data_IF_690145658689
#
_entry.id   IF_690145658689
#
_cell.length_a   1.000
_cell.length_b   1.000
_cell.length_c   1.000
_cell.angle_alpha   90.00
_cell.angle_beta   90.00
_cell.angle_gamma   90.00
#
_symmetry.space_group_name_H-M   'P 1'
#
loop_
_entity.id
_entity.type
_entity.pdbx_description
1 polymer ?
#
# COMPACT_ATOMS: atom_id res chain seq x y z
N UNK A 1 18.61 -30.26 -6.27
CA UNK A 1 17.83 -29.40 -7.47
C UNK A 1 16.61 -28.82 -7.09
N UNK A 2 15.48 -28.50 -6.75
CA UNK A 2 14.91 -27.86 -5.64
C UNK A 2 14.36 -26.84 -5.32
N UNK A 3 16.20 -26.45 -4.34
CA UNK A 3 16.70 -25.48 -3.87
C UNK A 3 17.12 -24.51 -4.37
N UNK A 4 17.17 -25.02 -6.01
CA UNK A 4 17.72 -23.77 -7.31
C UNK A 4 16.83 -23.48 -8.14
N UNK A 5 15.34 -23.87 -7.86
CA UNK A 5 14.07 -23.44 -8.31
C UNK A 5 13.28 -24.15 -9.96
N UNK A 6 13.20 -23.20 -10.91
CA UNK A 6 12.57 -24.35 -12.08
C UNK A 6 13.21 -23.37 -13.48
N UNK A 7 13.87 -24.30 -13.87
CA UNK A 7 14.08 -24.09 -15.50
C UNK A 7 13.04 -24.41 -16.74
N UNK A 8 12.91 -23.42 -17.24
CA UNK A 8 11.37 -23.55 -18.49
C UNK A 8 12.57 -23.76 -19.85
N UNK A 9 12.32 -24.98 -20.21
CA UNK A 9 12.90 -25.28 -21.88
C UNK A 9 11.71 -25.40 -22.33
N UNK A 10 11.86 -24.68 -23.70
CA UNK A 10 11.03 -24.34 -24.67
C UNK A 10 11.80 -24.86 -25.87
N UNK A 11 10.95 -25.51 -26.65
CA UNK A 11 11.52 -26.05 -28.28
C UNK A 11 12.27 -24.30 -29.16
N UNK A 12 12.80 -24.50 -29.76
CA UNK A 12 14.14 -23.36 -30.52
C UNK A 12 13.74 -21.75 -29.61
N UNK A 13 14.06 -21.83 -28.17
CA UNK A 13 13.79 -21.03 -27.35
C UNK A 13 14.74 -20.81 -26.50
N UNK A 14 15.76 -19.91 -25.96
CA UNK A 14 16.35 -20.05 -24.67
C UNK A 14 15.79 -20.33 -23.50
N UNK A 15 16.35 -21.57 -22.93
CA UNK A 15 16.30 -21.59 -21.66
C UNK A 15 16.14 -20.85 -19.96
N UNK A 16 14.89 -20.42 -19.76
CA UNK A 16 14.07 -19.39 -18.81
C UNK A 16 15.03 -19.99 -17.24
N UNK A 17 15.32 -19.40 -16.42
CA UNK A 17 16.03 -19.99 -14.83
C UNK A 17 15.02 -18.99 -14.05
N UNK A 18 14.15 -19.73 -13.19
CA UNK A 18 13.73 -18.83 -12.18
C UNK A 18 14.14 -19.29 -10.74
N UNK A 19 15.51 -18.58 -10.57
CA UNK A 19 15.72 -18.85 -9.08
C UNK A 19 14.46 -19.57 -8.09
N UNK A 20 14.96 -20.35 -7.32
CA UNK A 20 14.39 -20.59 -6.08
C UNK A 20 14.49 -19.24 -5.07
N UNK A 21 13.49 -18.85 -4.28
CA UNK A 21 13.64 -17.81 -3.44
C UNK A 21 12.77 -18.51 -2.25
N UNK A 22 13.34 -19.54 -1.37
CA UNK A 22 13.15 -20.15 -0.31
C UNK A 22 13.47 -19.51 1.10
N UNK A 23 13.25 -18.04 1.94
CA UNK A 23 13.35 -17.67 2.88
C UNK A 23 14.03 -18.53 3.87
N UNK A 24 13.61 -19.55 4.38
CA UNK A 24 13.77 -20.70 5.49
C UNK A 24 12.62 -22.23 4.72
N UNK A 25 13.72 -22.72 4.12
CA UNK A 25 13.07 -24.37 3.69
C UNK A 25 12.51 -24.43 5.53
N UNK A 26 11.29 -25.16 5.61
CA UNK A 26 10.97 -26.01 6.62
C UNK A 26 10.73 -27.12 6.19
N UNK A 27 9.27 -27.94 5.20
CA UNK A 27 8.87 -29.43 4.58
C UNK A 27 9.08 -28.95 3.65
N UNK A 28 9.97 -29.51 2.45
CA UNK A 28 9.48 -29.65 0.89
C UNK A 28 7.96 -30.70 0.51
N UNK A 29 7.66 -31.27 1.77
CA UNK A 29 6.25 -32.31 1.29
C UNK A 29 5.15 -31.23 0.32
N UNK A 30 4.67 -31.48 -0.82
CA UNK A 30 3.46 -31.24 -1.39
C UNK A 30 4.37 -29.45 -2.08
N UNK A 31 5.26 -29.70 -2.44
CA UNK A 31 5.69 -28.52 -3.02
C UNK A 31 5.78 -28.97 -4.47
N UNK A 32 5.77 -30.36 -5.20
CA UNK A 32 5.42 -30.69 -6.35
C UNK A 32 4.15 -30.15 -6.98
N UNK A 33 2.82 -30.76 -6.16
CA UNK A 33 1.29 -31.14 -6.36
C UNK A 33 0.87 -29.32 -6.38
N UNK A 34 1.83 -28.18 -5.65
CA UNK A 34 1.77 -27.07 -5.99
C UNK A 34 2.37 -26.79 -7.06
N UNK A 35 3.37 -26.87 -7.51
CA UNK A 35 3.65 -26.48 -8.96
C UNK A 35 2.82 -26.87 -9.74
N UNK A 36 2.24 -27.89 -10.25
CA UNK A 36 1.46 -28.38 -10.87
C UNK A 36 -0.13 -28.05 -10.86
N UNK A 37 -0.20 -27.61 -9.85
CA UNK A 37 -1.52 -26.89 -9.35
C UNK A 37 -1.78 -25.61 -10.08
N UNK A 38 -0.79 -24.43 -9.42
CA UNK A 38 -0.40 -23.20 -9.64
C UNK A 38 -0.09 -23.42 -11.09
N UNK A 39 0.31 -24.12 -11.76
CA UNK A 39 1.05 -23.73 -13.50
C UNK A 39 -0.45 -24.08 -13.81
N UNK A 40 -0.92 -25.14 -13.44
CA UNK A 40 -2.19 -25.46 -14.45
C UNK A 40 -3.92 -24.69 -14.28
N UNK A 41 -3.64 -23.60 -13.30
CA UNK A 41 -4.85 -22.61 -12.96
C UNK A 41 -4.21 -21.62 -13.80
N UNK A 42 -3.09 -21.00 -13.65
CA UNK A 42 -2.85 -19.57 -14.33
C UNK A 42 -2.75 -20.37 -16.47
N UNK A 43 -2.19 -21.38 -16.41
CA UNK A 43 -2.69 -21.57 -17.66
C UNK A 43 -3.77 -21.86 -18.24
N UNK A 44 -4.99 -22.62 -17.42
CA UNK A 44 -6.14 -22.35 -17.88
C UNK A 44 -7.23 -20.76 -17.54
N UNK A 45 -6.22 -20.21 -16.81
CA UNK A 45 -6.81 -18.47 -16.93
C UNK A 45 -5.96 -18.08 -18.00
N UNK A 46 -5.42 -18.00 -18.93
CA UNK A 46 -5.34 -17.61 -20.17
C UNK A 46 -3.88 -17.26 -20.02
N UNK A 47 -2.81 -17.36 -19.11
CA UNK A 47 -1.81 -17.12 -18.60
C UNK A 47 -0.42 -17.46 -19.75
N UNK A 48 0.51 -16.96 -20.11
CA UNK A 48 1.51 -18.05 -20.80
C UNK A 48 2.62 -18.75 -19.75
N UNK A 49 3.23 -19.49 -20.45
CA UNK A 49 4.23 -20.20 -20.13
C UNK A 49 5.08 -19.82 -19.18
N UNK A 50 6.01 -18.79 -19.41
CA UNK A 50 6.81 -18.15 -18.42
C UNK A 50 6.29 -17.56 -17.15
N UNK A 51 5.07 -16.73 -17.52
CA UNK A 51 4.31 -16.67 -16.10
C UNK A 51 3.52 -17.17 -15.50
N UNK A 52 3.04 -18.40 -16.19
CA UNK A 52 2.63 -19.94 -15.60
C UNK A 52 3.68 -20.39 -14.64
N UNK A 53 4.78 -20.51 -15.26
CA UNK A 53 6.04 -20.76 -14.27
C UNK A 53 6.77 -19.80 -13.29
N UNK A 54 6.54 -19.03 -13.41
CA UNK A 54 7.11 -17.88 -12.33
C UNK A 54 6.39 -18.21 -11.19
N UNK A 55 5.20 -17.82 -11.39
CA UNK A 55 3.79 -18.28 -10.13
C UNK A 55 4.02 -19.24 -9.99
N UNK A 56 4.40 -20.17 -10.30
CA UNK A 56 4.58 -21.63 -9.90
C UNK A 56 5.60 -22.52 -8.68
N UNK A 57 6.77 -21.14 -9.46
CA UNK A 57 7.81 -21.35 -8.62
C UNK A 57 7.74 -20.45 -7.09
N UNK A 58 7.21 -19.36 -7.61
CA UNK A 58 6.32 -18.46 -6.39
C UNK A 58 5.89 -19.50 -5.48
N UNK A 59 4.85 -20.03 -5.64
CA UNK A 59 3.62 -20.81 -4.91
C UNK A 59 4.55 -21.87 -4.40
N UNK A 60 5.60 -22.47 -4.87
CA UNK A 60 6.48 -23.81 -4.26
C UNK A 60 7.44 -23.26 -3.35
N UNK A 61 7.48 -22.00 -3.06
CA UNK A 61 8.93 -21.06 -2.24
C UNK A 61 8.21 -20.75 -0.91
N UNK A 62 6.35 -20.58 -1.43
CA UNK A 62 5.88 -20.58 -0.17
C UNK A 62 5.60 -21.65 0.66
N UNK A 63 4.98 -22.92 -0.01
CA UNK A 63 4.53 -23.98 0.60
C UNK A 63 5.79 -24.58 1.05
N UNK A 64 7.04 -24.35 1.25
CA UNK A 64 8.15 -25.06 1.34
C UNK A 64 8.90 -24.51 3.13
N UNK A 65 7.89 -23.10 3.24
CA UNK A 65 8.05 -22.77 3.76
C UNK A 65 6.81 -23.18 5.24
N UNK A 66 6.13 -24.09 4.90
CA UNK A 66 4.83 -24.26 5.83
C UNK A 66 5.03 -26.13 6.21
N UNK A 67 4.68 -26.13 7.29
CA UNK A 67 5.03 -27.89 7.71
C UNK A 67 3.52 -28.37 7.23
N UNK A 68 3.91 -29.19 6.51
CA UNK A 68 3.44 -30.81 6.23
C UNK A 68 2.54 -30.43 4.55
N UNK A 69 1.76 -31.23 3.98
CA UNK A 69 0.75 -30.90 2.71
C UNK A 69 -0.08 -29.92 2.89
N UNK A 70 0.70 -28.16 3.00
CA UNK A 70 -0.21 -27.27 3.18
C UNK A 70 -0.27 -26.71 1.76
N UNK A 71 -1.86 -25.98 1.38
CA UNK A 71 -2.12 -25.19 0.80
C UNK A 71 -1.91 -23.57 0.61
N UNK A 72 -1.38 -23.51 -0.79
CA UNK A 72 -1.20 -21.71 -0.66
C UNK A 72 -2.51 -21.29 -1.14
N UNK A 73 -3.35 -20.16 -0.06
CA UNK A 73 -4.10 -19.13 -0.91
C UNK A 73 -3.59 -18.17 -1.93
N UNK A 74 -4.87 -17.72 -2.56
CA UNK A 74 -4.42 -16.84 -4.04
C UNK A 74 -3.90 -15.43 -2.58
N UNK A 75 -3.95 -15.10 -2.06
CA UNK A 75 -3.58 -13.81 -1.74
C UNK A 75 -2.30 -13.94 -1.04
N UNK A 76 -2.00 -15.33 -0.43
CA UNK A 76 -0.50 -15.63 -0.20
C UNK A 76 0.52 -15.48 -1.59
N UNK A 77 0.03 -15.78 -2.50
CA UNK A 77 0.35 -15.82 -3.76
C UNK A 77 0.70 -14.51 -4.46
N UNK A 78 -0.06 -13.64 -4.52
CA UNK A 78 -0.47 -12.03 -4.49
C UNK A 78 0.01 -11.71 -4.34
N UNK A 79 0.42 -11.70 -2.85
CA UNK A 79 1.58 -11.11 -1.81
C UNK A 79 3.21 -10.85 -2.20
N UNK A 80 3.22 -12.47 -2.76
CA UNK A 80 4.96 -12.73 -2.92
C UNK A 80 5.39 -12.09 -4.45
N UNK A 81 4.22 -12.12 -5.21
CA UNK A 81 4.56 -11.42 -6.68
C UNK A 81 4.54 -10.40 -6.51
N UNK A 82 3.69 -9.25 -5.70
CA UNK A 82 3.64 -7.98 -5.47
C UNK A 82 5.13 -8.10 -5.42
N UNK A 83 5.48 -8.21 -3.99
CA UNK A 83 6.88 -8.29 -3.18
C UNK A 83 8.01 -8.40 -3.97
N UNK A 84 7.88 -9.51 -5.03
CA UNK A 84 8.85 -9.75 -6.26
C UNK A 84 9.35 -8.92 -7.05
N UNK A 85 8.18 -7.82 -7.35
CA UNK A 85 7.51 -6.87 -8.36
C UNK A 85 8.23 -5.32 -7.89
N UNK A 86 8.36 -5.03 -6.43
CA UNK A 86 8.32 -4.42 -6.06
C UNK A 86 7.20 -3.07 -5.26
N UNK A 87 6.14 -3.82 -5.66
CA UNK A 87 4.69 -3.02 -5.37
C UNK A 87 4.31 -3.57 -3.78
N UNK A 88 4.93 -3.85 -3.06
CA UNK A 88 4.25 -3.61 -2.10
C UNK A 88 3.51 -2.06 -1.24
N UNK A 89 4.51 -1.10 -1.95
CA UNK A 89 4.49 0.30 -1.54
C UNK A 89 3.24 1.10 -2.25
N UNK A 90 3.42 2.06 -2.93
CA UNK A 90 3.16 3.39 -3.86
C UNK A 90 1.69 4.12 -4.00
N UNK A 91 1.75 4.49 -5.48
CA UNK A 91 0.99 4.85 -5.89
C UNK A 91 -0.10 3.78 -6.26
N UNK A 92 -1.16 3.94 -6.12
CA UNK A 92 -2.30 2.67 -6.42
C UNK A 92 -3.74 3.33 -6.40
N UNK A 93 -4.36 2.54 -7.47
CA UNK A 93 -5.59 2.73 -7.56
C UNK A 93 -6.96 2.56 -6.48
N UNK A 94 -7.87 2.53 -6.34
CA UNK A 94 -8.91 2.05 -5.09
C UNK A 94 -8.95 0.44 -5.52
N UNK A 95 -9.10 -0.11 -6.71
CA UNK A 95 -9.15 -1.17 -6.95
C UNK A 95 -8.25 -2.15 -6.44
N UNK A 96 -6.39 -1.33 -6.60
CA UNK A 96 -5.43 -1.85 -6.56
C UNK A 96 -5.67 -1.70 -5.08
N UNK A 97 -5.91 -0.29 -4.40
CA UNK A 97 -5.56 -0.67 -2.62
C UNK A 97 -6.78 -1.52 -2.20
N UNK A 98 -8.15 -2.19 -2.62
CA UNK A 98 -8.67 -2.89 -2.14
C UNK A 98 -8.46 -4.63 -2.06
N UNK A 99 -7.65 -4.78 -2.81
CA UNK A 99 -6.87 -6.14 -2.94
C UNK A 99 -5.89 -5.90 -2.23
N UNK A 100 -4.97 -5.23 -1.98
CA UNK A 100 -3.95 -4.77 -1.04
C UNK A 100 -4.44 -5.01 0.67
N UNK A 101 -5.50 -4.26 0.96
CA UNK A 101 -6.23 -4.16 2.05
C UNK A 101 -6.44 -5.58 2.47
N UNK A 102 -6.96 -6.55 1.62
CA UNK A 102 -7.80 -7.85 1.59
C UNK A 102 -6.48 -8.87 1.69
N UNK A 103 -5.45 -8.42 1.00
CA UNK A 103 -4.38 -9.11 1.54
C UNK A 103 -3.80 -8.89 2.79
N UNK A 104 -3.40 -7.69 3.46
CA UNK A 104 -2.97 -7.05 4.47
C UNK A 104 -3.69 -8.08 5.94
N UNK A 105 -5.18 -7.74 5.67
CA UNK A 105 -6.48 -8.52 6.75
C UNK A 105 -6.05 -9.65 6.71
N UNK A 106 -5.90 -10.94 5.90
CA UNK A 106 -5.52 -12.03 5.48
C UNK A 106 -4.17 -12.38 6.01
N UNK A 107 -3.10 -11.15 6.56
CA UNK A 107 -1.41 -11.17 7.31
C UNK A 107 -2.06 -11.00 8.71
N UNK A 108 -3.34 -10.49 9.00
CA UNK A 108 -3.61 -9.94 10.30
C UNK A 108 -2.58 -8.44 10.22
N UNK A 109 -2.16 -8.07 9.32
CA UNK A 109 -2.03 -6.36 9.36
C UNK A 109 -2.71 -5.77 9.83
N UNK A 110 -2.90 -4.43 10.98
CA UNK A 110 -3.27 -3.44 11.73
C UNK A 110 -3.52 -2.77 9.89
N UNK A 111 -4.28 -1.83 9.79
CA UNK A 111 -4.40 -0.78 8.87
C UNK A 111 -4.86 0.75 9.15
N UNK A 112 -4.08 1.88 9.29
CA UNK A 112 -3.84 3.08 9.37
C UNK A 112 -4.39 3.77 7.92
N UNK A 113 -5.48 4.66 8.38
CA UNK A 113 -5.42 5.55 7.56
C UNK A 113 -5.22 7.08 7.78
N UNK A 114 -5.17 7.96 7.19
CA UNK A 114 -4.91 9.42 6.81
C UNK A 114 -5.15 10.00 5.69
N UNK A 115 -5.48 11.20 5.89
CA UNK A 115 -5.65 12.02 4.64
C UNK A 115 -5.46 13.68 4.76
N UNK A 116 -4.86 14.41 3.27
CA UNK A 116 -4.90 15.79 3.59
C UNK A 116 -4.46 15.89 2.40
N UNK A 117 -4.21 17.68 1.87
CA UNK A 117 -3.51 17.86 0.64
C UNK A 117 -2.13 17.64 0.75
N UNK A 118 -1.60 17.93 1.46
CA UNK A 118 0.49 17.96 1.46
C UNK A 118 0.66 18.55 0.14
N UNK A 119 0.37 20.24 -0.54
CA UNK A 119 0.58 20.82 -0.83
C UNK A 119 2.42 21.07 -1.10
N UNK A 120 3.11 21.75 0.15
CA UNK A 120 3.91 21.56 0.15
C UNK A 120 4.47 20.58 1.11
N UNK A 121 5.21 19.85 1.30
CA UNK A 121 6.05 18.68 2.14
C UNK A 121 6.90 19.40 3.13
N UNK A 122 6.61 18.93 4.23
CA UNK A 122 8.25 20.08 5.21
C UNK A 122 8.45 18.84 6.52
N UNK A 123 9.08 19.37 7.25
CA UNK A 123 9.64 18.23 8.42
C UNK A 123 8.08 18.01 9.14
N UNK A 124 7.45 18.60 9.60
CA UNK A 124 6.14 18.11 10.21
C UNK A 124 5.54 17.21 9.60
N UNK A 125 5.31 17.30 8.03
CA UNK A 125 4.53 15.83 7.43
C UNK A 125 5.33 15.30 7.80
N UNK A 126 6.64 14.97 7.41
CA UNK A 126 7.16 13.35 7.75
C UNK A 126 6.81 12.98 9.20
N UNK A 127 7.19 13.35 10.27
CA UNK A 127 6.87 13.28 11.62
C UNK A 127 5.61 12.97 11.42
N UNK A 128 4.71 13.96 11.05
CA UNK A 128 3.45 13.14 11.39
C UNK A 128 2.84 12.00 11.09
N UNK A 129 3.46 11.61 9.53
CA UNK A 129 3.24 10.40 8.63
C UNK A 129 4.16 8.98 9.42
N UNK A 130 4.94 9.39 10.58
CA UNK A 130 5.80 8.42 10.96
C UNK A 130 4.86 8.10 12.26
N UNK A 131 4.55 8.94 12.68
CA UNK A 131 3.28 9.16 14.08
C UNK A 131 2.26 8.05 13.61
N UNK A 132 1.92 8.48 12.44
CA UNK A 132 0.60 7.60 12.06
C UNK A 132 0.92 6.56 11.56
N UNK A 133 1.94 6.11 11.00
CA UNK A 133 2.37 4.59 10.73
C UNK A 133 2.61 4.12 11.95
N UNK A 134 3.57 4.42 13.27
CA UNK A 134 3.17 3.63 14.22
C UNK A 134 1.96 3.56 15.23
N UNK A 135 1.12 3.77 14.35
CA UNK A 135 -0.21 3.34 14.76
C UNK A 135 -0.59 2.06 14.68
N UNK A 136 -0.03 1.23 13.46
CA UNK A 136 -0.25 0.35 12.86
C UNK A 136 0.54 -0.63 12.15
N UNK A 137 0.09 -1.44 11.34
CA UNK A 137 1.38 -1.92 10.23
C UNK A 137 1.37 -1.68 8.64
N UNK A 138 0.20 -1.19 8.25
CA UNK A 138 0.27 -0.32 6.92
C UNK A 138 -0.14 0.69 7.05
N UNK A 139 0.50 2.07 6.60
CA UNK A 139 -0.40 3.31 6.17
C UNK A 139 -0.90 3.22 4.74
N UNK A 140 -2.55 3.61 5.11
CA UNK A 140 -2.67 4.59 3.78
C UNK A 140 -3.21 6.16 3.80
N UNK A 141 -2.41 6.82 2.71
CA UNK A 141 -2.49 8.31 2.60
C UNK A 141 -3.19 8.40 1.35
N UNK A 142 -4.40 9.17 1.52
CA UNK A 142 -5.50 9.51 0.77
C UNK A 142 -5.11 10.83 0.77
N UNK A 143 -4.87 11.87 -0.73
CA UNK A 143 -5.37 13.34 -0.68
C UNK A 143 -5.68 13.60 -1.83
N UNK A 144 -6.29 15.01 -1.62
CA UNK A 144 -7.36 15.47 -2.06
C UNK A 144 -6.74 15.98 -3.70
N UNK A 145 -7.56 15.77 -4.34
CA UNK A 145 -7.55 16.00 -5.41
C UNK A 145 -6.78 17.87 -5.66
N UNK A 146 -6.54 17.68 -7.21
CA UNK A 146 -6.40 19.46 -7.39
C UNK A 146 -7.59 20.15 -7.46
N UNK A 147 -8.55 20.21 -7.92
CA UNK A 147 -9.99 20.66 -7.83
C UNK A 147 -10.44 20.77 -6.45
N UNK A 148 -10.23 19.38 -5.46
CA UNK A 148 -10.55 19.18 -4.14
C UNK A 148 -9.83 20.45 -3.20
N UNK A 149 -8.08 20.52 -3.31
CA UNK A 149 -7.60 21.45 -2.75
C UNK A 149 -8.00 22.89 -2.99
N UNK A 150 -8.25 23.13 -4.10
CA UNK A 150 -8.93 24.31 -4.81
C UNK A 150 -10.03 25.32 -4.13
N UNK A 151 -11.67 24.03 -4.11
CA UNK A 151 -12.43 23.83 -3.29
C UNK A 151 -12.29 24.53 -2.07
N UNK A 152 -11.16 23.65 -1.24
CA UNK A 152 -11.20 24.07 0.03
C UNK A 152 -10.23 24.94 0.61
N UNK A 153 -9.07 25.39 -0.56
CA UNK A 153 -8.03 26.35 0.05
C UNK A 153 -8.19 28.10 -0.71
N UNK A 154 -9.47 27.83 -1.81
CA UNK A 154 -9.59 29.35 -2.66
C UNK A 154 -8.28 28.86 -3.67
N UNK A 155 -8.78 29.61 -4.85
CA UNK A 155 -7.94 30.07 -5.95
C UNK A 155 -5.91 30.30 -6.06
N UNK A 156 -5.77 29.57 -6.75
CA UNK A 156 -4.07 29.33 -6.82
C UNK A 156 -3.49 28.27 -5.81
N UNK A 157 -4.31 26.96 -5.40
CA UNK A 157 -3.69 26.47 -4.68
C UNK A 157 -4.75 25.14 -5.18
N UNK A 158 -3.86 23.91 -5.20
CA UNK A 158 -2.60 23.66 -4.87
C UNK A 158 -1.27 23.95 -5.71
N UNK A 159 -0.52 24.33 -5.29
CA UNK A 159 0.98 24.61 -6.25
C UNK A 159 1.15 23.88 -6.46
N UNK A 160 1.37 22.59 -5.76
CA UNK A 160 1.74 20.82 -6.89
C UNK A 160 0.87 20.47 -7.45
N UNK A 161 1.17 19.70 -8.49
CA UNK A 161 -0.40 18.56 -9.39
C UNK A 161 -0.43 17.55 -8.01
N UNK A 162 -1.68 16.90 -8.25
CA UNK A 162 -2.09 15.81 -7.87
C UNK A 162 -0.74 15.04 -8.29
N UNK A 163 -0.48 14.12 -8.90
CA UNK A 163 0.55 13.11 -9.78
C UNK A 163 1.71 13.77 -8.73
N UNK A 164 2.29 14.32 -8.64
CA UNK A 164 3.89 15.43 -8.25
C UNK A 164 4.22 14.61 -6.72
N UNK A 165 2.53 15.42 -5.87
CA UNK A 165 1.94 15.12 -4.30
C UNK A 165 2.13 13.50 -3.81
N UNK A 166 1.09 12.87 -5.27
CA UNK A 166 1.69 11.63 -5.18
C UNK A 166 3.04 10.56 -4.73
N UNK A 167 3.83 11.34 -6.07
CA UNK A 167 5.23 10.70 -6.09
C UNK A 167 6.09 11.14 -4.69
N UNK A 168 5.67 12.27 -4.44
CA UNK A 168 7.08 12.91 -3.46
C UNK A 168 6.50 11.69 -2.28
N UNK A 169 5.26 11.67 -1.94
CA UNK A 169 4.30 11.15 -1.00
C UNK A 169 4.74 9.58 -0.42
N UNK A 170 4.74 9.27 -2.08
CA UNK A 170 5.09 7.68 -2.40
C UNK A 170 6.60 6.92 -1.65
N UNK A 171 7.55 7.94 -2.12
CA UNK A 171 8.79 8.11 -1.70
C UNK A 171 9.37 7.67 0.37
N UNK A 172 8.26 8.26 0.76
CA UNK A 172 8.05 7.83 2.41
C UNK A 172 8.33 7.07 3.00
N UNK A 173 9.03 6.21 3.50
CA UNK A 173 9.21 5.05 4.11
C UNK A 173 8.12 4.82 4.86
N UNK A 174 7.37 6.27 5.87
CA UNK A 174 5.72 5.60 6.53
C UNK A 174 5.08 5.28 6.03
N UNK A 175 4.75 5.92 4.83
CA UNK A 175 3.63 5.64 3.92
C UNK A 175 3.85 4.00 3.10
N UNK A 176 2.44 3.39 3.26
CA UNK A 176 2.50 2.01 2.37
C UNK A 176 1.66 2.05 0.70
N UNK A 177 0.69 2.90 1.07
CA UNK A 177 -0.30 3.33 -0.47
C UNK A 177 -0.69 4.71 -0.15
N UNK A 178 -0.08 5.26 -1.22
CA UNK A 178 -0.96 6.90 -1.91
C UNK A 178 -2.37 6.17 -2.52
N UNK A 179 -3.25 7.35 -2.60
CA UNK A 179 -4.26 7.27 -3.51
C UNK A 179 -4.69 8.79 -3.28
N UNK A 180 -5.77 9.31 -4.45
CA UNK A 180 -6.12 10.64 -4.34
C UNK A 180 -7.96 10.44 -4.34
N UNK A 181 -8.51 11.26 -3.84
CA UNK A 181 -9.86 11.34 -4.19
C UNK A 181 -10.35 12.91 -4.28
N UNK A 182 -11.23 12.81 -5.07
CA UNK A 182 -12.14 14.04 -5.41
C UNK A 182 -12.97 14.70 -4.54
N UNK A 183 -13.86 14.49 -3.58
CA UNK A 183 -15.07 14.46 -3.06
C UNK A 183 -13.99 15.57 -1.93
N UNK A 184 -14.80 16.41 -1.14
CA UNK A 184 -14.23 17.33 -0.42
C UNK A 184 -13.86 16.44 1.14
N UNK A 185 -14.30 15.58 1.48
CA UNK A 185 -14.66 14.72 2.57
C UNK A 185 -13.73 13.30 2.01
N UNK A 186 -12.86 12.66 3.04
CA UNK A 186 -12.80 10.60 2.61
C UNK A 186 -13.35 10.17 2.83
N UNK A 187 -15.51 10.54 3.29
CA UNK A 187 -15.94 9.42 3.84
C UNK A 187 -15.98 8.32 2.71
N UNK A 188 -16.53 8.31 1.65
CA UNK A 188 -16.58 7.33 0.49
C UNK A 188 -15.26 6.07 0.58
N UNK A 189 -14.31 6.87 0.76
CA UNK A 189 -13.34 6.16 0.60
C UNK A 189 -12.94 5.26 2.02
N UNK A 190 -13.28 5.75 3.23
CA UNK A 190 -13.81 5.31 4.20
C UNK A 190 -14.46 4.38 4.65
N UNK A 191 -15.49 4.63 4.04
CA UNK A 191 -16.57 3.56 3.99
C UNK A 191 -16.19 1.77 2.96
N UNK A 192 -14.96 2.22 2.23
CA UNK A 192 -14.60 1.25 1.21
C UNK A 192 -13.25 0.54 2.00
N UNK A 193 -12.50 1.53 3.14
CA UNK A 193 -10.94 0.78 3.22
C UNK A 193 -11.71 0.78 4.52
N UNK A 194 -12.37 1.14 5.50
CA UNK A 194 -12.45 0.45 6.77
C UNK A 194 -11.85 0.25 8.00
N UNK A 195 -10.74 1.22 7.90
CA UNK A 195 -9.18 1.17 8.05
C UNK A 195 -9.54 1.03 10.26
N UNK A 196 -8.63 -0.28 10.76
CA UNK A 196 -8.75 0.04 12.03
C UNK A 196 -8.27 1.08 12.89
N UNK A 197 -7.63 2.34 12.48
CA UNK A 197 -6.77 3.44 12.98
C UNK A 197 -7.38 4.72 11.84
N UNK A 198 -8.09 5.64 12.28
CA UNK A 198 -8.50 6.69 11.72
C UNK A 198 -7.17 7.70 12.71
N UNK A 199 -6.20 8.23 11.52
CA UNK A 199 -5.51 9.13 11.87
C UNK A 199 -5.72 10.70 11.17
N UNK A 200 -5.96 11.65 12.49
CA UNK A 200 -5.75 12.91 11.79
C UNK A 200 -4.93 13.65 12.58
N UNK A 201 -4.30 14.84 11.84
CA UNK A 201 -3.17 15.88 12.68
C UNK A 201 -4.01 16.95 13.16
N UNK A 202 -3.65 18.06 14.39
CA UNK A 202 -4.81 19.30 14.43
C UNK A 202 -4.85 19.01 15.49
N UNK A 203 -5.11 20.55 15.89
CA UNK A 203 -5.50 20.61 17.78
C UNK A 203 -7.43 20.52 17.59
N UNK A 204 -7.59 19.54 16.67
CA UNK A 204 -8.99 19.40 16.68
C UNK A 204 -9.40 17.88 17.63
N UNK A 205 -10.63 18.58 18.20
CA UNK A 205 -11.13 17.74 19.42
C UNK A 205 -11.39 16.16 18.31
N UNK A 206 -11.77 15.19 19.37
CA UNK A 206 -12.21 13.48 18.61
C UNK A 206 -13.19 13.85 17.61
N UNK A 207 -14.33 14.64 18.68
CA UNK A 207 -15.62 15.20 17.64
C UNK A 207 -15.87 15.73 16.72
N UNK A 208 -14.78 16.35 16.25
CA UNK A 208 -14.76 17.10 14.82
C UNK A 208 -13.85 16.63 13.64
N UNK A 209 -13.63 14.95 14.02
CA UNK A 209 -12.71 14.39 12.54
C UNK A 209 -14.06 13.12 11.89
N UNK A 210 -13.54 14.19 10.87
CA UNK A 210 -14.59 13.62 9.84
C UNK A 210 -14.47 11.90 8.93
N UNK A 211 -15.27 11.29 9.58
CA UNK A 211 -15.31 10.15 9.87
C UNK A 211 -14.97 9.31 10.57
N UNK A 212 -14.85 10.39 11.59
CA UNK A 212 -14.82 9.53 13.32
C UNK A 212 -15.78 8.69 13.73
N UNK A 213 -16.96 8.91 13.70
CA UNK A 213 -18.43 8.35 13.99
C UNK A 213 -18.48 7.10 13.10
N UNK A 214 -17.92 7.01 12.04
CA UNK A 214 -17.78 5.84 11.11
C UNK A 214 -17.42 4.89 11.50
N UNK A 215 -15.89 4.74 11.92
CA UNK A 215 -14.95 4.22 12.41
C UNK A 215 -14.77 3.70 13.56
N UNK A 216 -15.36 4.65 14.34
CA UNK A 216 -15.53 4.12 15.50
C UNK A 216 -17.02 3.21 15.71
N UNK A 217 -18.01 3.27 14.90
CA UNK A 217 -19.17 2.14 15.08
C UNK A 217 -18.63 0.94 14.86
N UNK A 218 -17.76 0.37 13.90
CA UNK A 218 -17.28 -1.08 13.65
C UNK A 218 -16.17 -1.29 14.52
N UNK A 219 -16.14 -0.52 15.76
CA UNK A 219 -14.80 -0.63 16.82
C UNK A 219 -13.40 -0.44 16.44
N UNK A 220 -13.40 0.16 14.84
CA UNK A 220 -12.41 0.82 14.90
C UNK A 220 -12.11 2.13 15.54
N UNK A 221 -10.63 2.71 16.12
CA UNK A 221 -9.78 3.67 16.61
C UNK A 221 -9.64 4.87 15.98
N UNK A 222 -10.35 6.25 16.44
CA UNK A 222 -9.32 7.85 16.14
C UNK A 222 -8.64 8.16 16.89
N UNK A 223 -7.30 8.87 16.51
CA UNK A 223 -6.33 9.08 16.66
C UNK A 223 -6.47 10.73 16.51
N UNK A 224 -6.06 11.99 17.27
CA UNK A 224 -5.78 12.61 16.84
C UNK A 224 -4.57 12.84 17.58
N UNK A 225 -3.26 13.25 16.06
CA UNK A 225 -1.79 13.52 16.77
C UNK A 225 -1.02 14.94 17.12
N UNK A 226 -0.73 15.13 18.00
CA UNK A 226 -0.35 16.70 17.82
C UNK A 226 0.94 17.11 16.64
N UNK A 227 0.74 18.08 15.79
CA UNK A 227 1.97 18.44 14.58
C UNK A 227 3.35 18.87 15.80
N UNK A 228 4.24 18.58 14.88
CA UNK A 228 5.49 18.98 15.59
C UNK A 228 5.59 20.23 15.41
N UNK A 229 5.87 21.36 15.74
CA UNK A 229 5.97 22.72 15.73
C UNK A 229 7.10 23.11 15.40
N UNK A 230 6.54 24.26 14.59
CA UNK A 230 7.47 25.29 13.80
C UNK A 230 7.44 25.48 11.91
N UNK A 231 6.75 24.55 10.98
CA UNK A 231 6.96 24.79 9.74
C UNK A 231 5.38 24.92 9.28
N UNK A 232 4.96 25.46 8.82
CA UNK A 232 3.40 25.37 8.23
C UNK A 232 3.78 25.92 6.52
N UNK A 233 3.27 25.33 5.65
CA UNK A 233 3.01 25.65 4.13
C UNK A 233 2.86 26.99 3.88
N UNK A 234 1.87 27.55 4.70
CA UNK A 234 2.11 29.13 4.67
C UNK A 234 2.81 29.81 5.17
N UNK A 235 3.39 29.79 6.15
CA UNK A 235 4.55 30.19 6.81
C UNK A 235 5.92 30.09 5.58
N UNK A 236 5.97 28.97 5.45
CA UNK A 236 6.71 29.29 3.86
C UNK A 236 6.58 29.96 2.90
N UNK A 237 5.63 30.08 2.30
CA UNK A 237 5.22 30.69 0.90
C UNK A 237 5.12 31.93 1.55
N UNK A 238 4.31 32.78 2.53
CA UNK A 238 4.51 33.77 3.49
C UNK A 238 6.24 34.59 3.17
N UNK A 239 6.60 33.69 3.79
CA UNK A 239 8.42 33.76 4.14
C UNK A 239 9.10 34.23 2.82
N UNK A 240 8.55 33.45 1.51
CA UNK A 240 9.45 33.59 0.34
C UNK A 240 8.53 35.11 -0.92
N UNK A 241 7.64 35.30 -0.31
CA UNK A 241 6.95 36.54 -0.34
C UNK A 241 7.60 37.55 -0.24
N UNK A 242 7.79 37.82 1.57
CA UNK A 242 8.14 38.94 2.37
C UNK A 242 9.30 39.14 1.98
N UNK A 243 10.56 38.06 1.26
CA UNK A 243 12.15 37.97 0.92
C UNK A 243 11.75 39.05 -0.83
N UNK A 244 10.88 39.06 -1.09
CA UNK A 244 10.45 39.80 -2.40
C UNK A 244 10.14 41.01 -2.65
N UNK A 245 10.05 41.93 -1.52
CA UNK A 245 10.28 43.37 -1.23
C UNK A 245 11.55 44.10 -0.79
#
# INVERSE_FOLDING_TARGET
RSEQGMTLIRVDKDELHFPARAREVFDVTGAGDTVISTLAAALAAGEDLPNAVALSNIAASIVVGKLGTAAISAPELRRAVSKEQGAEKGVVSEEQLLISLADARAAGESIVFTNGCFDILHAGHVGYLEQARAQGDRLVLAINSDESVSRLKGPGRPINPVERRMAVLSGLEAVDWVLYFDEDTPERLLEQVRPDVLVKGGDYGIDGVVGGEFVSSYGGEVRVLSFLDNCSTTAIVEKIQSDNE
#
